data_IF_061476847450
#
_entry.id   IF_061476847450
#
_cell.length_a   1.000
_cell.length_b   1.000
_cell.length_c   1.000
_cell.angle_alpha   90.00
_cell.angle_beta   90.00
_cell.angle_gamma   90.00
#
_symmetry.space_group_name_H-M   'P 1'
#
loop_
_entity.id
_entity.type
_entity.pdbx_description
1 polymer ?
#
# COMPACT_ATOMS: atom_id res chain seq x y z
N UNK A 1 -6.44 -12.10 -19.53
CA UNK A 1 -5.54 -10.91 -19.16
C UNK A 1 -6.18 -9.82 -18.45
N UNK A 2 -6.16 -9.18 -17.41
CA UNK A 2 -6.78 -8.31 -16.96
C UNK A 2 -5.75 -7.13 -16.65
N UNK A 3 -5.85 -5.76 -17.10
CA UNK A 3 -5.10 -4.42 -17.76
C UNK A 3 -5.84 -3.72 -16.78
N UNK A 4 -5.10 -3.19 -15.64
CA UNK A 4 -5.18 -1.81 -14.51
C UNK A 4 -5.14 -0.84 -15.13
N UNK A 5 -5.95 0.40 -15.70
CA UNK A 5 -5.23 1.18 -16.04
C UNK A 5 -4.46 2.31 -15.09
N UNK A 6 -3.62 2.95 -15.66
CA UNK A 6 -2.93 3.99 -14.02
C UNK A 6 -3.53 5.20 -14.13
N UNK A 7 -4.21 5.65 -13.22
CA UNK A 7 -4.51 6.40 -12.56
C UNK A 7 -3.30 7.66 -12.54
N UNK A 8 -3.59 8.61 -12.68
CA UNK A 8 -2.97 10.16 -13.02
C UNK A 8 -2.55 10.52 -11.85
N UNK A 9 -1.20 10.80 -11.13
CA UNK A 9 -0.48 11.18 -10.29
C UNK A 9 -0.25 9.96 -9.15
N UNK A 10 -0.33 8.49 -9.52
CA UNK A 10 0.44 7.51 -8.51
C UNK A 10 1.67 8.14 -8.31
N UNK A 11 1.99 8.01 -6.96
CA UNK A 11 3.22 8.00 -6.78
C UNK A 11 4.24 7.04 -7.58
N UNK A 12 5.45 7.83 -8.33
CA UNK A 12 6.48 7.06 -9.22
C UNK A 12 7.46 7.19 -8.53
N UNK A 13 8.69 6.29 -8.27
CA UNK A 13 9.83 6.32 -8.16
C UNK A 13 10.61 6.32 -9.57
N UNK A 14 11.79 6.99 -9.48
CA UNK A 14 12.56 7.23 -10.71
C UNK A 14 13.53 6.49 -10.34
N UNK A 15 14.30 5.39 -10.40
CA UNK A 15 15.23 4.63 -10.07
C UNK A 15 15.64 3.93 -11.48
N UNK A 16 17.28 4.15 -12.33
CA UNK A 16 17.69 4.01 -13.77
C UNK A 16 17.12 4.77 -14.37
N UNK A 17 16.09 5.48 -14.78
CA UNK A 17 15.10 5.94 -15.79
C UNK A 17 13.88 4.85 -16.10
N UNK A 18 13.92 4.38 -15.16
CA UNK A 18 12.11 4.02 -14.94
C UNK A 18 11.51 3.80 -14.30
N UNK A 19 10.23 4.48 -14.34
CA UNK A 19 9.44 4.71 -13.42
C UNK A 19 8.67 3.81 -12.73
N UNK A 20 9.33 3.30 -11.81
CA UNK A 20 7.96 1.75 -10.60
C UNK A 20 7.44 2.55 -9.93
N UNK A 21 6.30 2.19 -9.56
CA UNK A 21 5.38 2.12 -8.25
C UNK A 21 6.05 1.73 -7.05
N UNK A 22 5.52 3.24 -6.21
CA UNK A 22 6.43 3.43 -5.31
C UNK A 22 5.89 1.78 -3.87
N UNK A 23 6.91 1.41 -2.91
CA UNK A 23 5.81 0.35 -2.48
C UNK A 23 4.57 0.91 -1.58
N UNK A 24 4.71 1.98 -1.19
CA UNK A 24 3.17 2.38 -0.62
C UNK A 24 2.30 2.60 -1.57
N UNK A 25 2.01 2.60 -3.00
CA UNK A 25 1.38 2.69 -4.00
C UNK A 25 0.54 0.85 -3.94
N UNK A 26 1.55 -0.03 -4.37
CA UNK A 26 1.69 -1.55 -3.98
C UNK A 26 0.53 -1.72 -3.24
N UNK A 27 1.25 -1.50 -1.78
CA UNK A 27 0.77 -2.03 -0.39
C UNK A 27 -1.03 -1.12 -0.57
N UNK A 28 -1.11 -0.22 -0.67
CA UNK A 28 -2.35 0.55 -1.04
C UNK A 28 -3.40 -0.30 -2.37
N UNK A 29 -2.51 -0.49 -3.29
CA UNK A 29 -3.06 -1.36 -3.80
C UNK A 29 -3.91 -3.38 -4.11
N UNK A 30 -2.91 -3.23 -3.18
CA UNK A 30 -3.44 -4.92 -2.61
C UNK A 30 -4.27 -5.41 -1.50
N UNK A 31 -4.51 -4.03 -0.82
CA UNK A 31 -5.28 -3.53 0.44
C UNK A 31 -6.69 -3.26 -0.72
N UNK A 32 -6.71 -2.60 -1.73
CA UNK A 32 -7.92 -2.54 -2.45
C UNK A 32 -8.50 -3.55 -2.99
N UNK A 33 -7.71 -3.89 -3.67
CA UNK A 33 -8.07 -5.06 -4.47
C UNK A 33 -8.41 -7.22 -3.53
N UNK A 34 -9.72 -6.81 -2.93
CA UNK A 34 -10.70 -7.23 -2.18
C UNK A 34 -10.91 -8.73 -2.75
N UNK A 35 -11.20 -8.64 -4.10
CA UNK A 35 -11.45 -9.52 -5.11
C UNK A 35 -10.38 -10.80 -5.48
N UNK A 36 -9.01 -9.77 -5.83
CA UNK A 36 -7.87 -10.80 -6.24
C UNK A 36 -7.57 -11.69 -5.01
N UNK A 37 -7.46 -10.93 -3.61
CA UNK A 37 -6.43 -11.15 -2.39
C UNK A 37 -7.69 -11.82 -1.15
N UNK A 38 -9.20 -11.72 -1.59
CA UNK A 38 -9.80 -12.29 -0.25
C UNK A 38 -9.84 -13.34 -0.08
N UNK A 39 -8.94 -14.50 -0.65
CA UNK A 39 -8.97 -15.41 0.14
C UNK A 39 -7.35 -15.90 0.81
N UNK A 40 -6.68 -14.68 0.72
CA UNK A 40 -5.13 -14.66 1.20
C UNK A 40 -4.63 -13.76 2.39
N UNK A 41 -5.92 -13.52 3.16
CA UNK A 41 -6.61 -12.10 4.20
C UNK A 41 -5.00 -12.31 4.97
N UNK A 42 -4.62 -13.95 5.22
CA UNK A 42 -3.59 -13.93 6.54
C UNK A 42 -2.01 -13.51 6.18
N UNK A 43 -1.87 -13.59 4.18
CA UNK A 43 -0.52 -13.72 3.67
C UNK A 43 -0.50 -11.60 3.49
N UNK A 44 -1.58 -11.14 3.20
CA UNK A 44 -1.55 -9.34 2.97
C UNK A 44 -1.46 -9.03 4.18
N UNK A 45 -1.50 -9.50 5.50
CA UNK A 45 -1.06 -8.71 7.00
C UNK A 45 0.40 -9.20 6.98
N UNK A 46 0.78 -10.38 7.04
CA UNK A 46 2.40 -10.57 6.89
C UNK A 46 3.07 -9.58 5.64
N UNK A 47 2.80 -9.32 4.60
CA UNK A 47 3.18 -8.90 3.59
C UNK A 47 3.47 -7.10 4.11
N UNK A 48 1.98 -6.85 4.63
CA UNK A 48 2.24 -5.36 5.08
C UNK A 48 3.33 -5.17 6.28
N UNK A 49 3.21 -6.33 7.33
CA UNK A 49 4.28 -6.27 8.45
C UNK A 49 5.56 -5.97 7.93
N UNK A 50 5.86 -7.22 7.48
CA UNK A 50 6.94 -6.91 6.68
C UNK A 50 7.75 -5.91 6.02
N UNK A 51 6.50 -5.24 5.22
CA UNK A 51 6.99 -3.82 4.58
C UNK A 51 7.21 -3.05 5.58
N UNK A 52 6.55 -2.81 6.83
CA UNK A 52 6.46 -2.18 7.63
C UNK A 52 7.69 -2.18 8.12
N UNK A 53 8.10 -2.98 8.66
CA UNK A 53 9.61 -3.68 9.46
C UNK A 53 10.74 -3.60 8.58
N UNK A 54 10.96 -3.61 7.48
CA UNK A 54 12.20 -3.63 5.88
C UNK A 54 11.98 -2.74 6.01
N UNK A 55 11.17 -1.60 5.75
CA UNK A 55 11.34 -0.89 4.55
C UNK A 55 10.62 0.41 5.20
N UNK A 56 11.52 1.81 5.09
CA UNK A 56 11.01 3.17 5.58
C UNK A 56 9.98 3.60 4.55
N UNK A 57 8.74 3.14 4.83
CA UNK A 57 7.42 3.66 4.48
C UNK A 57 7.21 5.34 4.66
N UNK A 58 6.85 5.66 3.55
CA UNK A 58 6.38 7.34 3.81
C UNK A 58 4.87 7.49 3.90
N UNK A 59 4.35 7.82 5.31
CA UNK A 59 2.71 7.59 5.76
C UNK A 59 2.39 8.84 5.19
N UNK A 60 2.92 10.05 4.25
CA UNK A 60 2.25 10.80 4.11
C UNK A 60 1.57 10.62 2.54
N UNK A 61 2.95 9.75 2.03
CA UNK A 61 2.51 9.21 0.82
C UNK A 61 1.26 7.95 0.82
N UNK A 62 1.23 7.11 1.56
CA UNK A 62 0.57 6.02 1.92
C UNK A 62 -0.90 6.56 1.67
N UNK A 63 -0.99 7.72 2.84
CA UNK A 63 -2.21 8.13 3.20
C UNK A 63 -2.64 9.15 2.21
N UNK A 64 -1.79 9.79 1.31
CA UNK A 64 -2.61 10.44 0.34
C UNK A 64 -3.24 9.32 -1.11
N UNK A 65 -2.24 8.16 -0.86
CA UNK A 65 -3.01 7.35 -2.15
C UNK A 65 -4.07 6.33 -1.70
N UNK A 66 -4.00 5.94 -0.15
CA UNK A 66 -5.43 6.05 0.08
C UNK A 66 -6.49 6.69 0.20
N UNK A 67 -6.50 7.78 0.17
CA UNK A 67 -7.48 8.70 -0.09
C UNK A 67 -8.23 8.63 -1.42
N UNK A 68 -7.19 8.92 -2.20
CA UNK A 68 -7.58 8.29 -3.74
C UNK A 68 -8.05 6.84 -4.13
N UNK A 69 -8.00 6.47 -3.39
CA UNK A 69 -8.95 4.45 -3.68
C UNK A 69 -9.93 4.70 -2.54
N UNK A 70 -9.91 5.58 -2.19
CA UNK A 70 -11.29 5.85 -0.90
C UNK A 70 -11.30 4.29 -0.03
N UNK A 71 -9.96 4.06 0.74
CA UNK A 71 -9.51 3.07 1.35
C UNK A 71 -8.58 3.85 3.07
N UNK A 72 -9.10 5.52 3.00
CA UNK A 72 -8.16 6.03 4.41
C UNK A 72 -8.63 5.51 5.53
N UNK A 73 -9.55 5.20 5.74
CA UNK A 73 -9.87 4.82 7.26
C UNK A 73 -9.14 3.39 7.27
N UNK A 74 -9.11 2.50 6.25
CA UNK A 74 -8.48 0.92 6.55
C UNK A 74 -7.37 1.23 6.60
N UNK A 75 -6.69 2.23 6.43
CA UNK A 75 -5.27 2.36 6.39
C UNK A 75 -4.93 2.92 7.55
N UNK A 76 -5.70 4.11 8.15
CA UNK A 76 -5.51 4.28 9.45
C UNK A 76 -5.44 3.43 10.61
N UNK A 77 -6.51 2.77 10.69
CA UNK A 77 -6.59 1.31 11.52
C UNK A 77 -5.42 0.43 11.01
N UNK A 78 -4.73 0.61 9.98
CA UNK A 78 -3.11 -0.42 9.92
C UNK A 78 -2.45 0.31 10.50
N UNK A 79 -2.55 1.89 10.49
CA UNK A 79 -1.05 2.62 10.99
C UNK A 79 -1.44 2.85 12.62
N UNK A 80 -2.85 2.74 13.13
CA UNK A 80 -2.96 2.36 14.83
C UNK A 80 -2.75 0.78 14.99
N UNK A 81 -3.05 -0.02 14.37
CA UNK A 81 -2.38 -1.55 14.72
C UNK A 81 -0.71 -1.44 14.79
N UNK A 82 -0.26 -0.88 13.98
CA UNK A 82 1.42 -1.12 14.10
C UNK A 82 2.02 0.08 14.76
N UNK A 83 1.62 1.05 15.07
CA UNK A 83 1.98 1.50 16.10
C UNK A 83 2.10 1.46 17.41
N UNK A 84 0.52 0.99 17.74
CA UNK A 84 0.33 0.29 18.64
C UNK A 84 1.49 -1.07 19.31
N UNK A 85 2.15 -1.17 18.20
CA UNK A 85 3.48 -2.56 18.37
C UNK A 85 4.94 -1.83 18.97
N UNK A 86 4.44 -0.97 19.03
CA UNK A 86 5.85 -0.16 19.29
C UNK A 86 5.76 0.35 20.90
N UNK A 87 5.25 -0.44 21.63
CA UNK A 87 5.88 -0.24 23.27
C UNK A 87 5.88 -2.00 23.50
#
# INVERSE_FOLDING_TARGET
MIIISMISESPLEKIKKISIPTLEKLLIDCLVGDEIFATQQNDLDYIVQTAFERYNINPAKMRRYANRRNIKDKVENIFIKYSANII
#
